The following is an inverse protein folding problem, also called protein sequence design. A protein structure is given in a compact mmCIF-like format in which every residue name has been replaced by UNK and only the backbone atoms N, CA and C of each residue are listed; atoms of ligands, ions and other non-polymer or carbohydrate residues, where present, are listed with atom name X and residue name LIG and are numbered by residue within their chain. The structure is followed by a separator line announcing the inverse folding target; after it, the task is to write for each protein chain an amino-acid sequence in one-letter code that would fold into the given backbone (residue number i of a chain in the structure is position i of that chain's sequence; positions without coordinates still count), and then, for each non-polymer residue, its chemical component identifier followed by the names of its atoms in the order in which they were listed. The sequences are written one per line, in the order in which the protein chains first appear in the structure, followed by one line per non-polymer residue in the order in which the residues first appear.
data_IF_729871133281
#
_entry.id   IF_729871133281
#
_cell.length_a   1.000
_cell.length_b   1.000
_cell.length_c   1.000
_cell.angle_alpha   90.00
_cell.angle_beta   90.00
_cell.angle_gamma   90.00
#
_symmetry.space_group_name_H-M   'P 1'
#
loop_
_entity.id
_entity.type
_entity.pdbx_description
1 polymer ?
#
# COMPACT_ATOMS: atom_id res chain seq x y z
N UNK A 1 7.37 15.86 5.94
CA UNK A 1 5.95 15.59 5.62
C UNK A 1 5.26 15.21 5.97
N UNK A 2 3.77 15.67 6.77
CA UNK A 2 2.80 14.76 6.93
C UNK A 2 1.67 14.90 6.06
N UNK A 3 1.68 13.21 5.80
CA UNK A 3 0.61 13.31 4.81
C UNK A 3 -1.08 12.74 5.58
N UNK A 4 -2.07 13.76 5.41
CA UNK A 4 -3.30 13.58 6.20
C UNK A 4 -4.05 12.52 5.40
N UNK A 5 -5.36 11.38 6.08
CA UNK A 5 -6.09 10.65 5.47
C UNK A 5 -6.99 11.87 4.42
N UNK A 6 -7.55 11.44 3.25
CA UNK A 6 -8.41 11.50 2.57
C UNK A 6 -9.20 11.37 2.25
N UNK A 7 -9.44 9.54 2.67
CA UNK A 7 -10.81 9.12 2.29
C UNK A 7 -11.48 8.63 3.85
N UNK A 8 -10.68 9.28 4.84
CA UNK A 8 -11.30 8.66 5.91
C UNK A 8 -12.48 9.39 6.41
N UNK A 9 -13.60 8.66 6.82
CA UNK A 9 -15.31 9.14 7.04
C UNK A 9 -15.75 8.62 5.57
N UNK A 10 -15.24 7.84 4.55
CA UNK A 10 -16.20 7.83 3.18
C UNK A 10 -15.07 6.56 2.22
N UNK A 11 -14.02 6.10 2.92
CA UNK A 11 -13.52 4.84 2.47
C UNK A 11 -13.57 3.82 3.85
N UNK A 12 -13.60 3.92 4.74
CA UNK A 12 -13.08 3.70 6.04
C UNK A 12 -13.38 4.88 7.28
N UNK A 13 -14.24 4.35 8.42
CA UNK A 13 -14.57 5.03 9.35
C UNK A 13 -13.45 5.96 10.16
N UNK A 14 -13.85 7.10 9.96
CA UNK A 14 -13.02 8.51 10.61
C UNK A 14 -12.44 8.38 11.92
N UNK A 15 -13.23 7.58 12.64
CA UNK A 15 -13.35 7.13 14.06
C UNK A 15 -12.45 6.39 13.92
N UNK A 16 -11.04 6.02 15.20
CA UNK A 16 -10.32 5.14 15.52
C UNK A 16 -11.00 3.60 16.00
N UNK A 17 -11.72 3.93 17.11
CA UNK A 17 -12.30 3.07 17.70
C UNK A 17 -13.72 2.35 16.51
N UNK A 18 -13.80 2.97 15.80
CA UNK A 18 -15.28 2.58 14.63
C UNK A 18 -14.10 2.14 13.56
N UNK A 19 -13.23 2.05 13.30
CA UNK A 19 -12.12 1.44 12.27
C UNK A 19 -11.62 0.68 13.05
N UNK A 20 -11.00 0.51 14.29
CA UNK A 20 -10.68 -1.15 15.01
C UNK A 20 -11.76 -2.22 14.59
N UNK A 21 -12.91 -1.26 15.16
CA UNK A 21 -14.05 -2.54 15.75
C UNK A 21 -14.58 -3.16 13.95
N UNK A 22 -13.88 -2.11 13.29
CA UNK A 22 -14.60 -2.62 11.35
C UNK A 22 -13.56 -3.79 10.99
N UNK A 23 -12.15 -3.07 11.14
CA UNK A 23 -11.38 -4.53 10.75
C UNK A 23 -11.51 -5.41 11.45
N UNK A 24 -11.41 -5.46 12.91
CA UNK A 24 -11.85 -6.77 13.67
C UNK A 24 -13.00 -7.78 13.04
N UNK A 25 -13.90 -7.34 12.60
CA UNK A 25 -14.59 -8.18 11.95
C UNK A 25 -14.35 -8.42 9.99
N UNK A 26 -13.30 -7.99 9.72
CA UNK A 26 -12.76 -8.35 8.69
C UNK A 26 -11.57 -9.42 8.60
N UNK A 27 -10.48 -9.26 9.50
CA UNK A 27 -10.07 -10.43 9.38
C UNK A 27 -10.27 -11.30 10.61
N UNK A 28 -9.43 -12.37 9.99
CA UNK A 28 -9.31 -13.74 10.63
C UNK A 28 -7.84 -13.95 11.76
N UNK A 29 -8.29 -14.06 12.87
CA UNK A 29 -6.49 -13.91 13.55
C UNK A 29 -6.77 -15.44 13.65
N UNK A 30 -7.44 -16.48 13.28
CA UNK A 30 -7.03 -17.96 13.22
C UNK A 30 -6.43 -18.72 12.56
N UNK A 31 -6.15 -18.05 11.38
CA UNK A 31 -5.74 -18.55 9.66
C UNK A 31 -4.09 -18.43 10.73
N UNK A 32 -3.39 -19.76 9.72
CA UNK A 32 -2.36 -20.06 9.61
C UNK A 32 -1.54 -18.48 8.39
N UNK A 33 -0.45 -18.25 9.21
CA UNK A 33 0.35 -17.34 8.18
C UNK A 33 1.51 -17.23 7.76
N UNK A 34 1.69 -16.77 6.46
CA UNK A 34 2.77 -17.33 5.75
C UNK A 34 3.84 -16.47 5.17
N UNK A 35 5.13 -16.90 5.15
CA UNK A 35 5.88 -15.81 4.79
C UNK A 35 5.59 -15.70 3.63
N UNK A 36 5.31 -14.18 3.09
CA UNK A 36 5.57 -13.81 1.95
C UNK A 36 6.57 -12.81 1.27
N UNK A 37 6.84 -12.96 0.18
CA UNK A 37 7.41 -12.00 -0.66
C UNK A 37 6.59 -11.02 -1.13
N UNK A 38 5.28 -11.20 -1.31
CA UNK A 38 4.40 -10.00 -1.86
C UNK A 38 3.12 -10.75 -1.97
N UNK A 39 2.45 -9.63 -2.17
CA UNK A 39 1.12 -9.56 -2.24
C UNK A 39 0.10 -8.90 -2.80
N UNK A 40 -1.26 -9.20 -3.63
CA UNK A 40 -2.16 -8.01 -3.78
C UNK A 40 -3.36 -7.88 -2.95
N UNK A 41 -3.67 -6.69 -2.40
CA UNK A 41 -4.82 -6.35 -1.68
C UNK A 41 -6.08 -5.14 -2.31
N UNK A 42 -7.37 -5.60 -2.53
CA UNK A 42 -8.27 -4.36 -3.26
C UNK A 42 -7.98 -2.77 -2.43
N UNK A 43 -8.35 -2.03 -2.99
CA UNK A 43 -8.20 -0.29 -2.68
C UNK A 43 -9.49 -0.14 -3.05
N UNK A 44 -10.77 -0.64 -2.62
CA UNK A 44 -11.66 0.00 -2.86
C UNK A 44 -12.55 0.23 -1.81
N UNK A 45 -13.40 0.81 -0.88
CA UNK A 45 -13.98 1.45 -0.33
C UNK A 45 -14.30 -0.24 1.29
N UNK A 46 -14.23 -0.33 2.72
CA UNK A 46 -13.89 -1.00 3.47
C UNK A 46 -15.08 -1.58 3.17
N UNK A 47 -16.55 -1.66 2.90
CA UNK A 47 -17.73 -2.10 2.58
C UNK A 47 -17.74 -2.79 1.22
N UNK A 48 -17.14 -2.76 0.22
CA UNK A 48 -17.27 -3.14 -0.48
C UNK A 48 -15.62 -4.65 -0.65
N UNK A 49 -14.24 -3.89 -0.50
CA UNK A 49 -13.52 -5.02 -0.47
C UNK A 49 -13.00 -5.24 0.87
N UNK A 50 -13.17 -4.75 1.76
CA UNK A 50 -12.44 -4.89 2.67
C UNK A 50 -12.25 -6.71 3.42
N UNK A 51 -13.34 -7.33 2.99
CA UNK A 51 -13.30 -8.71 3.51
C UNK A 51 -12.29 -9.41 2.65
N UNK A 52 -12.09 -8.47 1.65
CA UNK A 52 -10.64 -9.72 0.88
C UNK A 52 -9.56 -9.03 0.91
N UNK A 53 -10.03 -7.59 1.55
CA UNK A 53 -8.26 -7.10 2.11
C UNK A 53 -8.14 -7.93 3.47
N UNK A 54 -9.13 -8.15 4.30
CA UNK A 54 -8.79 -8.39 5.55
C UNK A 54 -8.07 -9.78 5.11
N UNK A 55 -8.79 -10.85 4.81
CA UNK A 55 -8.77 -12.31 4.31
C UNK A 55 -7.27 -12.71 3.83
N UNK A 56 -6.50 -11.37 3.05
CA UNK A 56 -5.14 -11.54 2.75
C UNK A 56 -4.47 -10.81 3.94
N UNK A 57 -4.57 -10.27 4.32
CA UNK A 57 -3.73 -9.71 5.71
C UNK A 57 -3.50 -10.51 6.63
N UNK A 58 -4.76 -11.24 6.92
CA UNK A 58 -4.63 -12.28 8.00
C UNK A 58 -4.09 -13.38 7.46
N UNK A 59 -3.56 -13.97 6.70
CA UNK A 59 -2.50 -14.54 5.88
C UNK A 59 -1.17 -14.30 6.14
N UNK A 60 -1.08 -13.00 6.18
CA UNK A 60 0.76 -13.03 5.97
C UNK A 60 1.54 -13.03 7.23
N UNK A 61 2.63 -13.05 7.26
CA UNK A 61 3.69 -12.43 8.23
C UNK A 61 4.48 -12.00 8.28
N UNK A 62 3.95 -10.59 9.45
CA UNK A 62 4.46 -9.15 9.02
C UNK A 62 5.55 -9.15 9.19
N UNK A 63 6.10 -8.25 8.18
CA UNK A 63 7.69 -7.48 8.09
C UNK A 63 8.01 -6.15 8.65
N UNK A 64 9.15 -5.60 9.08
CA UNK A 64 8.66 -4.35 9.32
C UNK A 64 8.24 -3.51 8.44
N UNK A 65 8.60 -3.44 7.36
CA UNK A 65 8.32 -2.77 6.14
C UNK A 65 7.86 -3.50 4.98
N UNK A 66 6.93 -2.71 4.30
CA UNK A 66 6.09 -2.68 3.16
C UNK A 66 6.44 -1.81 1.97
N UNK A 67 6.63 -2.37 1.27
CA UNK A 67 6.99 -1.30 -0.35
C UNK A 67 5.42 -1.74 -0.61
N UNK A 68 4.70 -0.71 -1.37
CA UNK A 68 3.54 -0.55 -2.03
C UNK A 68 3.27 0.49 -2.41
N UNK A 69 2.75 -0.17 -3.89
CA UNK A 69 2.68 0.49 -5.38
C UNK A 69 0.90 0.51 -5.47
N UNK A 70 0.72 1.68 -5.58
CA UNK A 70 -0.64 1.82 -6.28
C UNK A 70 -0.93 2.52 -7.71
N UNK A 71 -1.92 2.51 -8.15
CA UNK A 71 -2.33 3.15 -9.32
C UNK A 71 -2.45 5.00 -8.50
N UNK A 72 -2.33 5.54 -9.70
CA UNK A 72 -2.18 7.42 -9.67
C UNK A 72 -4.00 7.53 -9.98
N UNK A 73 -4.47 7.58 -9.28
CA UNK A 73 -6.49 8.10 -9.99
C UNK A 73 -6.22 9.69 -9.84
N UNK A 74 -5.52 10.52 -9.57
CA UNK A 74 -6.13 11.98 -9.55
C UNK A 74 -4.76 12.64 -10.42
N UNK A 75 -4.31 11.53 -10.93
CA UNK A 75 -3.65 12.46 -12.43
C UNK A 75 -2.27 13.08 -11.72
N UNK A 76 -1.67 13.85 -10.33
CA UNK A 76 -1.31 14.78 -9.52
C UNK A 76 -0.20 14.37 -10.06
N UNK A 77 1.26 15.44 -9.81
CA UNK A 77 2.43 14.96 -9.29
C UNK A 77 3.05 13.99 -11.09
N UNK A 78 4.57 13.62 -11.06
CA UNK A 78 4.94 12.64 -11.37
C UNK A 78 4.52 11.05 -12.21
N UNK A 79 4.21 10.82 -13.01
CA UNK A 79 3.38 9.62 -13.20
C UNK A 79 4.11 8.16 -12.85
N UNK A 80 5.44 8.21 -12.54
CA UNK A 80 5.81 7.45 -12.00
C UNK A 80 7.09 7.32 -10.37
N UNK A 81 5.89 7.96 -9.54
CA UNK A 81 6.39 8.80 -7.95
C UNK A 81 7.06 7.63 -6.87
N UNK A 82 7.61 8.10 -6.00
CA UNK A 82 8.01 7.63 -5.05
C UNK A 82 8.16 9.05 -3.76
N UNK A 83 7.53 8.47 -2.55
CA UNK A 83 7.82 9.38 -1.59
C UNK A 83 8.63 9.24 -0.30
N UNK A 84 10.03 9.68 -0.24
CA UNK A 84 10.90 8.66 0.11
C UNK A 84 11.31 9.72 1.74
N UNK A 85 10.20 10.01 1.65
CA UNK A 85 10.24 10.96 3.76
C UNK A 85 9.39 11.79 4.02
N UNK A 86 9.22 11.68 5.57
CA UNK A 86 7.72 11.64 6.02
C UNK A 86 7.08 10.93 6.81
N UNK A 87 5.69 11.17 6.66
CA UNK A 87 5.06 10.30 7.64
C UNK A 87 3.43 10.07 7.36
N UNK A 88 2.72 9.44 6.95
CA UNK A 88 1.19 9.20 7.04
C UNK A 88 0.84 8.67 7.87
N UNK A 89 -0.60 9.97 7.75
CA UNK A 89 -1.62 10.14 9.36
C UNK A 89 -2.64 8.91 8.63
N UNK A 90 -3.28 8.14 10.24
CA UNK A 90 -4.73 7.30 9.54
C UNK A 90 -5.02 7.74 10.86
N UNK A 91 -6.67 7.28 11.27
CA UNK A 91 -7.30 7.61 12.55
C UNK A 91 -6.67 6.90 13.62
N UNK A 92 -6.00 5.46 13.14
CA UNK A 92 -5.29 4.56 13.80
C UNK A 92 -3.88 5.04 14.39
N UNK A 93 -3.26 6.14 13.72
CA UNK A 93 -2.16 7.08 14.39
C UNK A 93 -0.80 6.85 12.86
N UNK A 94 0.05 7.73 13.05
CA UNK A 94 1.30 7.65 12.28
C UNK A 94 1.82 6.65 11.95
N UNK A 95 2.19 6.46 9.94
CA UNK A 95 2.83 5.27 9.78
C UNK A 95 4.19 6.31 9.28
N UNK A 96 5.31 5.93 9.70
CA UNK A 96 6.72 6.64 9.23
C UNK A 96 6.76 6.10 7.63
N UNK A 97 7.61 6.47 6.55
CA UNK A 97 8.26 6.26 5.43
C UNK A 97 9.10 5.70 6.09
N UNK A 98 9.96 4.56 5.13
CA UNK A 98 11.45 3.96 5.48
C UNK A 98 12.19 4.96 4.56
N UNK A 99 12.49 6.04 4.66
CA UNK A 99 13.44 6.86 4.02
C UNK A 99 14.82 6.24 3.76
N UNK A 100 15.23 4.81 4.22
CA UNK A 100 16.72 4.25 3.93
C UNK A 100 16.10 3.77 2.78
N UNK A 101 15.70 2.94 2.41
CA UNK A 101 14.98 2.28 1.96
C UNK A 101 14.01 2.71 0.60
N UNK A 102 13.21 3.66 0.81
CA UNK A 102 13.33 5.14 0.30
C UNK A 102 14.34 5.48 -0.84
N UNK A 103 15.33 5.91 -0.22
CA UNK A 103 16.24 6.27 -1.14
C UNK A 103 17.02 5.53 -2.06
N UNK A 104 17.21 4.47 -0.75
CA UNK A 104 17.70 3.06 -2.10
C UNK A 104 16.99 2.75 -3.17
N UNK A 105 15.68 2.71 -3.31
CA UNK A 105 14.85 2.42 -4.49
C UNK A 105 15.41 3.50 -5.40
N UNK A 106 14.57 4.91 -5.24
CA UNK A 106 15.21 5.98 -6.01
C UNK A 106 16.08 6.21 -6.38
N UNK A 107 17.40 5.92 -5.94
CA UNK A 107 18.77 5.85 -6.83
C UNK A 107 19.38 4.63 -7.59
N UNK A 108 18.29 3.58 -7.35
CA UNK A 108 18.66 2.47 -8.51
C UNK A 108 17.55 2.46 -9.85
N UNK A 109 16.19 3.27 -9.23
CA UNK A 109 15.40 3.51 -10.54
C UNK A 109 15.85 4.52 -11.68
N UNK A 110 15.65 4.23 -12.51
CA UNK A 110 15.58 5.10 -13.85
C UNK A 110 14.12 5.75 -14.19
N UNK A 111 13.79 5.40 -13.71
CA UNK A 111 11.80 5.48 -13.69
C UNK A 111 11.05 6.61 -12.64
N UNK A 112 11.76 5.89 -11.46
CA UNK A 112 11.20 6.43 -10.45
C UNK A 112 11.30 8.04 -10.12
N UNK A 113 10.65 9.12 -9.63
CA UNK A 113 10.42 10.30 -9.43
C UNK A 113 10.49 10.53 -7.64
N UNK A 114 11.11 11.10 -7.07
CA UNK A 114 10.50 11.76 -5.80
C UNK A 114 9.35 13.05 -5.98
N UNK A 115 8.39 12.69 -5.44
CA UNK A 115 7.11 13.62 -5.73
C UNK A 115 6.35 13.74 -4.65
N UNK A 116 6.09 13.76 -3.61
CA UNK A 116 5.38 14.01 -2.60
C UNK A 116 3.54 14.02 -2.97
N UNK A 117 3.26 15.13 -4.12
CA UNK A 117 2.39 15.77 -4.69
C UNK A 117 1.26 15.09 -5.20
N UNK A 118 1.83 13.54 -6.17
CA UNK A 118 1.08 12.76 -6.58
C UNK A 118 0.57 11.98 -5.68
N UNK A 119 1.40 11.87 -3.92
CA UNK A 119 0.52 11.02 -2.80
C UNK A 119 -0.67 11.48 -2.10
N UNK A 120 -0.52 12.90 -2.42
CA UNK A 120 -1.40 14.03 -1.23
C UNK A 120 -3.11 13.90 -1.46
N UNK A 121 -3.62 13.44 -2.66
CA UNK A 121 -5.01 13.19 -2.79
C UNK A 121 -5.13 11.87 -2.72
N UNK A 122 -4.05 10.50 -3.13
CA UNK A 122 -4.62 9.44 -3.69
C UNK A 122 -4.91 8.88 -2.36
N UNK A 123 -5.61 7.91 -2.67
CA UNK A 123 -6.06 6.77 -1.81
C UNK A 123 -5.86 4.90 -1.66
N UNK A 124 -4.79 4.66 -3.37
CA UNK A 124 -5.08 3.11 -3.52
C UNK A 124 -3.82 2.72 -2.15
N UNK A 125 -2.81 4.00 -1.81
CA UNK A 125 -1.91 3.23 -0.73
C UNK A 125 -2.52 3.76 0.77
N UNK A 126 -3.28 4.48 0.97
CA UNK A 126 -4.16 4.91 2.27
C UNK A 126 -4.66 3.85 2.65
N UNK A 127 -5.83 2.98 2.35
CA UNK A 127 -6.82 2.41 2.22
C UNK A 127 -5.97 0.85 3.09
N UNK A 128 -4.73 0.82 2.18
CA UNK A 128 -4.20 -0.19 3.04
C UNK A 128 -3.59 0.08 4.36
N UNK A 129 -3.10 0.96 4.89
CA UNK A 129 -2.38 1.55 5.75
C UNK A 129 -2.86 0.92 7.42
N UNK A 130 -4.28 1.28 7.50
CA UNK A 130 -5.19 1.23 9.10
C UNK A 130 -4.97 -0.38 9.09
N UNK A 131 -5.36 -1.74 7.89
CA UNK A 131 -5.03 -2.91 8.44
C UNK A 131 -3.13 -3.71 8.61
N UNK A 132 -2.60 -2.57 8.17
CA UNK A 132 -1.08 -3.04 8.55
C UNK A 132 -1.03 -2.24 9.82
N UNK A 133 -1.70 -1.23 10.28
CA UNK A 133 -1.58 -1.10 11.65
C UNK A 133 -2.48 -1.71 12.97
N UNK A 134 -3.25 -2.19 12.20
CA UNK A 134 -4.02 -2.84 13.04
C UNK A 134 -3.63 -4.41 13.54
N UNK A 135 -2.42 -4.98 12.92
CA UNK A 135 -1.69 -6.24 13.10
C UNK A 135 -0.37 -5.96 13.71
N UNK A 136 0.31 -4.88 13.65
CA UNK A 136 1.73 -3.86 13.89
C UNK A 136 1.48 -2.23 13.70
N UNK A 137 2.17 -2.07 15.20
CA UNK A 137 2.08 -0.75 15.10
C UNK A 137 3.37 0.17 14.43
N UNK A 138 4.75 -0.51 14.28
CA UNK A 138 5.88 -0.17 14.26
C UNK A 138 5.67 -0.45 12.91
N UNK A 139 5.00 -0.69 12.07
CA UNK A 139 5.56 -0.38 10.57
C UNK A 139 6.18 0.56 9.88
N UNK A 140 6.76 0.47 9.00
CA UNK A 140 7.28 1.13 8.03
C UNK A 140 6.83 1.05 6.60
N UNK A 141 6.66 2.21 5.65
CA UNK A 141 6.18 2.59 3.96
C UNK A 141 6.86 2.92 3.05
N UNK A 142 7.45 2.23 1.92
CA UNK A 142 7.79 2.96 0.79
C UNK A 142 6.28 3.11 0.05
N UNK A 143 6.06 4.05 0.15
CA UNK A 143 5.00 4.83 -0.76
C UNK A 143 5.26 4.78 -2.16
N UNK A 144 4.55 4.02 -3.32
CA UNK A 144 5.24 4.46 -4.69
C UNK A 144 3.78 4.06 -5.54
N UNK A 145 3.47 5.22 -6.59
CA UNK A 145 2.36 5.45 -6.93
C UNK A 145 2.33 5.31 -8.47
N UNK A 146 1.87 4.89 -8.97
CA UNK A 146 1.79 4.77 -10.60
C UNK A 146 0.61 5.13 -11.45
N UNK A 147 1.30 6.25 -12.00
CA UNK A 147 0.01 6.59 -13.58
C UNK A 147 -0.06 5.59 -14.51
N UNK A 148 -0.57 5.74 -16.05
CA UNK A 148 -0.86 5.14 -16.64
C UNK A 148 0.84 4.73 -17.20
N UNK A 149 1.43 3.48 -17.99
CA UNK A 149 2.44 3.52 -18.41
C UNK A 149 2.51 1.99 -19.38
N UNK A 150 3.74 2.07 -20.02
CA UNK A 150 3.93 0.58 -20.56
C UNK A 150 4.16 -0.37 -19.75
N UNK A 151 3.95 -1.81 -20.43
CA UNK A 151 4.10 -2.89 -19.56
C UNK A 151 5.89 -3.27 -19.36
N UNK A 152 6.76 -2.64 -20.16
CA UNK A 152 7.84 -2.25 -19.98
C UNK A 152 8.56 -1.98 -18.91
N UNK A 153 8.18 -0.53 -18.43
CA UNK A 153 8.23 0.31 -18.17
C UNK A 153 8.01 -0.10 -16.43
N UNK A 154 7.08 -0.79 -16.45
CA UNK A 154 6.83 -1.25 -15.24
C UNK A 154 7.55 -2.36 -14.73
N UNK A 155 8.01 -3.65 -15.84
CA UNK A 155 8.98 -4.43 -15.21
C UNK A 155 10.46 -3.56 -15.21
N UNK A 156 10.73 -2.91 -15.80
CA UNK A 156 11.74 -2.04 -14.91
C UNK A 156 11.71 -1.36 -14.24
N UNK A 157 10.55 -0.94 -13.04
CA UNK A 157 10.35 -0.25 -11.90
C UNK A 157 10.63 -1.72 -11.06
N UNK A 158 10.16 -2.82 -11.27
CA UNK A 158 9.97 -4.31 -10.61
C UNK A 158 11.66 -4.72 -10.55
N UNK A 159 12.20 -4.55 -12.01
CA UNK A 159 13.71 -4.56 -11.37
C UNK A 159 14.67 -3.80 -10.61
N UNK A 160 14.03 -3.00 -10.80
CA UNK A 160 15.03 -1.97 -9.94
C UNK A 160 14.42 -1.89 -8.59
N UNK A 161 13.31 -2.10 -8.08
CA UNK A 161 13.26 -2.65 -6.69
C UNK A 161 13.60 -3.81 -6.31
N UNK A 162 13.47 -4.80 -7.17
CA UNK A 162 14.29 -6.61 -6.94
C UNK A 162 15.77 -5.90 -6.84
N UNK A 163 16.23 -5.02 -7.22
CA UNK A 163 17.67 -4.47 -6.94
C UNK A 163 17.79 -3.59 -5.70
N UNK A 164 17.03 -2.80 -5.15
CA UNK A 164 17.27 -2.43 -3.92
C UNK A 164 16.78 -3.07 -2.68
N UNK A 165 16.23 -4.39 -2.55
CA UNK A 165 16.00 -4.88 -1.72
C UNK A 165 16.74 -6.47 -2.04
N UNK A 166 17.58 -6.54 -2.86
CA UNK A 166 18.10 -8.00 -3.16
C UNK A 166 19.13 -8.57 -1.59
N UNK A 167 19.52 -7.63 -0.86
CA UNK A 167 20.48 -7.39 0.48
C UNK A 167 19.61 -7.81 1.83
N UNK A 168 18.29 -7.26 1.51
CA UNK A 168 17.29 -6.97 2.97
C UNK A 168 16.67 -8.49 3.28
N UNK A 169 17.41 -9.84 3.09
CA UNK A 169 17.00 -11.20 3.50
C UNK A 169 15.59 -11.54 3.77
N UNK A 170 14.90 -10.89 3.19
CA UNK A 170 13.31 -10.89 3.27
C UNK A 170 12.19 -10.25 4.50
N UNK A 171 13.15 -8.93 4.87
CA UNK A 171 12.23 -8.20 5.96
C UNK A 171 11.10 -7.57 5.41
N UNK A 172 11.23 -7.21 3.79
CA UNK A 172 10.42 -6.37 3.58
C UNK A 172 9.12 -7.40 2.54
N UNK A 173 7.98 -6.64 2.70
CA UNK A 173 6.98 -7.57 1.86
C UNK A 173 6.87 -6.02 0.61
N UNK A 174 6.72 -6.78 -0.73
CA UNK A 174 6.06 -6.28 -1.79
C UNK A 174 4.73 -6.18 -1.69
N UNK A 175 3.63 -4.55 -1.98
CA UNK A 175 2.11 -5.03 -2.05
C UNK A 175 1.79 -4.25 -3.11
N UNK A 176 0.92 -5.10 -3.88
CA UNK A 176 0.34 -4.31 -5.28
C UNK A 176 -1.16 -4.11 -4.80
N UNK A 177 -1.47 -2.63 -4.36
CA UNK A 177 -2.45 -2.51 -4.36
C UNK A 177 -3.85 -2.29 -5.43
N UNK A 178 -4.74 -3.23 -5.47
CA UNK A 178 -5.41 -3.09 -7.09
C UNK A 178 -6.83 -4.17 -6.50
N UNK A 179 -7.61 -3.15 -7.14
CA UNK A 179 -8.77 -3.31 -7.28
C UNK A 179 -9.30 -4.58 -8.22
N UNK A 180 -8.16 -4.98 -9.43
CA UNK A 180 -8.67 -5.70 -10.57
C UNK A 180 -9.56 -5.41 -11.62
N UNK A 181 -10.73 -5.62 -11.07
CA UNK A 181 -11.70 -5.06 -12.06
C UNK A 181 -12.94 -4.45 -11.18
N UNK A 182 -13.94 -3.41 -11.80
CA UNK A 182 -14.53 -2.84 -11.34
C UNK A 182 -15.87 -2.79 -12.40
N UNK A 183 -16.88 -2.76 -11.13
CA UNK A 183 -18.43 -2.98 -11.85
C UNK A 183 -18.37 -3.43 -13.21
N UNK A 184 -17.56 -5.51 -13.30
CA UNK A 184 -17.62 -6.13 -14.01
C UNK A 184 -18.45 -7.37 -13.46
N UNK A 185 -19.58 -7.97 -14.20
CA UNK A 185 -20.19 -8.97 -13.73
C UNK A 185 -19.57 -10.01 -13.32
N UNK A 186 -19.53 -11.17 -12.77
CA UNK A 186 -18.80 -12.03 -12.38
C UNK A 186 -17.82 -13.11 -13.65
N UNK A 187 -19.30 -12.96 -14.58
CA UNK A 187 -18.70 -13.79 -15.67
C UNK A 187 -17.69 -13.15 -16.46
N UNK A 188 -17.26 -11.87 -16.46
CA UNK A 188 -16.20 -11.03 -17.44
C UNK A 188 -15.27 -10.92 -16.27
N UNK A 189 -15.15 -10.92 -14.71
CA UNK A 189 -14.25 -10.37 -13.99
C UNK A 189 -12.93 -11.34 -13.88
N UNK A 190 -13.46 -12.93 -14.43
CA UNK A 190 -13.04 -14.53 -14.31
C UNK A 190 -12.43 -14.59 -15.66
#
# INVERSE_FOLDING_TARGET
MNRRPVVAGQFYPASSAQLRAMIEQLVDDNVAREDVIGLVSPHAGYVYSGLVAGAVMSRIKFKNTFIIMGPNHTGMGKPLSIMTQGTWETPLGEVEIDSELGQKILATSSYLQEDSSAHQHEHSIEVQLPFLQYFRNDIKIVPIVLASSTGDIYKEVGKDIARAVKDLNGEVVIMASSDMTHYEPQESAL
#
